data_IF_035506914857
#
_entry.id   IF_035506914857
#
_cell.length_a   1.000
_cell.length_b   1.000
_cell.length_c   1.000
_cell.angle_alpha   90.00
_cell.angle_beta   90.00
_cell.angle_gamma   90.00
#
_symmetry.space_group_name_H-M   'P 1'
#
loop_
_entity.id
_entity.type
_entity.pdbx_description
1 polymer ?
#
# COMPACT_ATOMS: atom_id res chain seq x y z
N UNK A 1 24.35 -7.55 -2.73
CA UNK A 1 23.39 -7.45 -1.74
C UNK A 1 21.96 -6.91 -2.16
N UNK A 2 20.51 -7.24 -2.66
CA UNK A 2 19.77 -7.12 -3.12
C UNK A 2 19.13 -5.97 -2.83
N UNK A 3 18.79 -4.16 -2.56
CA UNK A 3 18.38 -3.35 -2.34
C UNK A 3 17.27 -3.74 -2.07
N UNK A 4 16.43 -3.19 -0.39
CA UNK A 4 15.48 -3.94 0.34
C UNK A 4 14.16 -3.36 -0.54
N UNK A 5 14.18 -2.34 -1.66
CA UNK A 5 13.24 -2.35 -2.25
C UNK A 5 13.00 -3.23 -3.53
N UNK A 6 14.09 -3.47 -3.81
CA UNK A 6 13.56 -4.90 -5.01
C UNK A 6 12.67 -6.10 -4.19
N UNK A 7 13.18 -6.51 -3.02
CA UNK A 7 12.95 -7.30 -2.38
C UNK A 7 11.20 -7.02 -2.25
N UNK A 8 11.10 -5.76 -1.64
CA UNK A 8 9.21 -5.62 -1.58
C UNK A 8 8.50 -5.71 -2.46
N UNK A 9 9.06 -5.29 -3.97
CA UNK A 9 8.47 -5.48 -5.13
C UNK A 9 8.80 -7.12 -5.48
N UNK A 10 9.46 -7.87 -5.15
CA UNK A 10 9.23 -9.38 -5.42
C UNK A 10 8.27 -10.10 -4.36
N UNK A 11 7.95 -9.65 -3.29
CA UNK A 11 7.25 -10.67 -2.25
C UNK A 11 5.62 -10.07 -2.65
N UNK A 12 5.47 -8.49 -2.59
CA UNK A 12 4.09 -7.86 -3.10
C UNK A 12 3.95 -7.74 -4.60
N UNK A 13 3.36 -8.61 -5.25
CA UNK A 13 3.14 -8.50 -6.30
C UNK A 13 1.85 -8.04 -7.01
N UNK A 14 1.43 -7.97 -8.37
CA UNK A 14 -0.04 -7.35 -8.37
C UNK A 14 -1.01 -8.52 -7.75
N UNK A 15 -1.07 -9.77 -7.58
CA UNK A 15 -1.68 -10.72 -6.93
C UNK A 15 -1.95 -10.56 -5.64
N UNK A 16 -0.73 -10.53 -4.88
CA UNK A 16 -0.92 -9.83 -3.69
C UNK A 16 -1.96 -8.69 -3.07
N UNK A 17 -1.55 -7.75 -3.91
CA UNK A 17 -1.79 -6.31 -3.71
C UNK A 17 -4.03 -6.90 -4.12
N UNK A 18 -4.44 -7.20 -5.08
CA UNK A 18 -5.37 -8.04 -5.31
C UNK A 18 -5.85 -8.93 -4.02
N UNK A 19 -5.38 -9.59 -3.90
CA UNK A 19 -6.20 -10.56 -2.96
C UNK A 19 -6.24 -9.68 -1.04
N UNK A 20 -5.25 -8.86 -1.11
CA UNK A 20 -5.73 -7.91 0.06
C UNK A 20 -6.54 -7.23 -0.27
N UNK A 21 -6.71 -6.81 -1.21
CA UNK A 21 -8.29 -5.88 -1.35
C UNK A 21 -9.25 -6.37 -1.27
N UNK A 22 -9.35 -7.57 -2.00
CA UNK A 22 -10.53 -8.69 -1.66
C UNK A 22 -10.83 -8.99 -0.25
N UNK A 23 -9.43 -9.51 0.25
CA UNK A 23 -9.86 -9.80 2.03
C UNK A 23 -10.49 -8.42 2.69
N UNK A 24 -10.16 -7.56 2.50
CA UNK A 24 -10.79 -6.52 3.26
C UNK A 24 -11.89 -5.52 2.50
N UNK A 25 -12.52 -6.19 1.81
CA UNK A 25 -14.09 -6.22 1.03
C UNK A 25 -14.23 -4.46 0.37
N UNK A 26 -12.80 -4.02 -0.30
CA UNK A 26 -13.00 -2.71 -0.70
C UNK A 26 -13.51 -2.87 -1.71
N UNK A 27 -14.84 -1.60 -1.90
CA UNK A 27 -15.41 -1.06 -2.86
C UNK A 27 -14.59 -1.31 -3.97
N UNK A 28 -14.62 -1.32 -5.42
CA UNK A 28 -14.57 -0.98 -6.59
C UNK A 28 -13.98 0.25 -7.09
N UNK A 29 -14.79 1.31 -6.42
CA UNK A 29 -14.50 2.85 -6.37
C UNK A 29 -13.20 3.33 -5.65
N UNK A 30 -12.81 2.49 -4.58
CA UNK A 30 -11.64 2.80 -3.96
C UNK A 30 -10.40 1.46 -4.13
N UNK A 31 -10.68 0.78 -5.05
CA UNK A 31 -9.70 -0.52 -4.97
C UNK A 31 -8.64 0.07 -5.87
N UNK A 32 -8.72 1.49 -6.88
CA UNK A 32 -7.79 1.88 -7.74
C UNK A 32 -6.96 2.94 -6.98
N UNK A 33 -7.61 3.59 -6.17
CA UNK A 33 -6.90 4.77 -5.08
C UNK A 33 -6.21 3.53 -4.22
N UNK A 34 -6.25 2.48 -3.68
CA UNK A 34 -5.50 1.99 -2.95
C UNK A 34 -4.41 1.24 -3.47
N UNK A 35 -4.69 0.64 -4.98
CA UNK A 35 -3.71 -0.08 -5.44
C UNK A 35 -2.67 1.10 -5.55
N UNK A 36 -2.91 2.10 -5.94
CA UNK A 36 -2.30 3.52 -6.56
C UNK A 36 -1.19 3.89 -5.18
N UNK A 37 -2.22 3.94 -3.87
CA UNK A 37 -1.45 4.06 -2.79
C UNK A 37 -0.26 2.66 -2.28
N UNK A 38 -0.69 2.06 -2.42
CA UNK A 38 0.38 0.48 -2.12
C UNK A 38 1.46 0.59 -3.12
N UNK A 39 1.41 0.99 -4.46
CA UNK A 39 2.42 0.95 -4.88
C UNK A 39 3.38 2.27 -4.64
N UNK A 40 2.70 3.15 -4.64
CA UNK A 40 3.82 4.59 -3.94
C UNK A 40 4.74 3.56 -2.79
N UNK A 41 3.69 3.17 -1.97
CA UNK A 41 4.20 2.44 -0.69
C UNK A 41 5.39 1.37 -1.01
N UNK A 42 5.66 0.97 -2.23
CA UNK A 42 6.28 -0.19 -2.59
C UNK A 42 7.69 0.60 -3.22
N UNK A 43 6.66 1.93 -4.10
CA UNK A 43 8.32 2.44 -4.25
C UNK A 43 9.46 2.65 -3.73
N UNK A 44 8.46 3.65 -2.67
CA UNK A 44 9.15 4.93 -1.85
C UNK A 44 9.60 3.95 -0.54
N UNK A 45 9.38 2.85 -0.03
CA UNK A 45 10.21 1.87 0.70
C UNK A 45 9.94 2.35 2.34
N UNK A 46 8.86 2.60 2.38
CA UNK A 46 8.15 2.28 3.67
C UNK A 46 8.83 4.08 4.35
N UNK A 47 9.13 5.07 4.00
CA UNK A 47 9.52 6.21 4.49
C UNK A 47 8.66 6.67 4.98
N UNK A 48 7.62 7.04 6.01
CA UNK A 48 6.62 7.25 6.46
C UNK A 48 6.18 8.87 6.37
N UNK A 49 6.87 9.78 6.08
CA UNK A 49 7.45 11.21 5.63
C UNK A 49 7.17 11.35 4.16
N UNK A 50 7.90 10.62 3.26
CA UNK A 50 7.53 10.60 1.59
C UNK A 50 6.61 10.08 1.63
N UNK A 51 6.13 9.01 2.06
CA UNK A 51 4.35 8.19 1.89
C UNK A 51 3.17 9.03 2.27
N UNK A 52 3.23 9.67 3.57
CA UNK A 52 1.85 10.44 3.83
C UNK A 52 2.14 11.57 2.99
N UNK A 53 3.41 11.86 2.74
CA UNK A 53 3.16 12.96 1.25
C UNK A 53 2.87 12.38 -0.29
N UNK A 54 3.39 11.61 -0.63
CA UNK A 54 2.42 11.07 -1.74
C UNK A 54 0.98 10.94 -1.58
N UNK A 55 0.65 10.29 -0.63
CA UNK A 55 -0.51 9.91 -0.36
C UNK A 55 -1.82 11.05 -0.15
N UNK A 56 -0.80 12.04 0.68
CA UNK A 56 -1.68 13.43 0.74
C UNK A 56 -1.65 14.27 -0.99
N UNK A 57 -0.81 14.17 -1.28
CA UNK A 57 -0.57 14.59 -2.97
C UNK A 57 -1.71 14.05 -3.84
N UNK A 58 -1.56 12.31 -3.53
CA UNK A 58 -2.59 12.04 -4.46
C UNK A 58 -4.07 11.85 -4.10
N UNK A 59 -4.50 12.22 -2.81
CA UNK A 59 -5.87 12.61 -2.38
C UNK A 59 -6.19 13.92 -2.86
N UNK A 60 -5.44 14.86 -3.00
CA UNK A 60 -5.93 16.71 -3.55
C UNK A 60 -5.67 16.15 -5.53
N UNK A 61 -4.84 15.54 -5.60
CA UNK A 61 -4.72 15.49 -7.26
C UNK A 61 -5.79 15.24 -7.77
N UNK A 62 -6.28 14.03 -7.21
CA UNK A 62 -7.51 12.95 -7.69
C UNK A 62 -9.41 13.62 -7.08
N UNK A 63 -8.84 14.78 -6.82
CA UNK A 63 -9.94 15.76 -6.18
C UNK A 63 -10.94 14.67 -5.11
N UNK A 64 -10.68 13.25 -4.53
CA UNK A 64 -11.40 12.66 -3.66
C UNK A 64 -11.84 13.59 -2.39
N UNK A 65 -13.42 12.37 -2.46
CA UNK A 65 -13.70 13.12 -1.11
C UNK A 65 -13.31 12.87 0.09
N UNK A 66 -13.56 14.11 0.85
CA UNK A 66 -12.23 13.67 2.65
C UNK A 66 -12.69 12.08 3.13
N UNK A 67 -14.04 11.75 3.16
CA UNK A 67 -14.09 10.42 3.90
C UNK A 67 -13.93 9.09 3.04
N UNK A 68 -13.66 9.44 1.52
CA UNK A 68 -13.47 8.41 0.93
C UNK A 68 -11.61 8.35 1.15
N UNK A 69 -11.36 9.50 0.69
CA UNK A 69 -9.58 9.75 1.11
C UNK A 69 -9.44 8.84 2.95
N UNK A 70 -10.07 9.28 3.63
CA UNK A 70 -10.08 8.78 4.98
C UNK A 70 -9.97 7.68 5.10
N UNK A 71 -11.50 6.46 4.73
CA UNK A 71 -11.60 5.36 4.79
C UNK A 71 -10.65 5.18 3.86
N UNK A 72 -9.97 5.02 2.76
CA UNK A 72 -8.63 4.29 1.72
C UNK A 72 -7.24 4.71 2.63
N UNK A 73 -7.46 5.49 3.36
CA UNK A 73 -6.30 5.79 4.30
C UNK A 73 -5.89 4.60 5.31
N UNK A 74 -7.74 4.73 6.04
CA UNK A 74 -7.42 3.22 6.98
C UNK A 74 -7.53 1.96 6.99
N UNK A 75 -8.04 1.71 5.70
CA UNK A 75 -8.13 0.58 4.82
C UNK A 75 -6.28 0.23 4.49
N UNK A 76 -5.30 1.10 4.41
CA UNK A 76 -4.01 0.90 3.47
C UNK A 76 -3.79 0.77 4.97
N UNK A 77 -3.77 1.97 6.08
CA UNK A 77 -2.77 1.06 7.23
C UNK A 77 -2.89 -0.24 8.35
N UNK A 78 -3.75 -0.56 7.94
CA UNK A 78 -4.45 -2.37 8.15
C UNK A 78 -3.49 -2.64 7.45
N UNK A 79 -4.07 -3.16 6.01
CA UNK A 79 -3.07 -3.44 5.18
C UNK A 79 -1.67 -3.77 5.32
N UNK A 80 -1.23 -2.70 5.84
CA UNK A 80 0.17 -2.11 5.53
C UNK A 80 0.77 -2.85 6.85
N UNK A 81 0.13 -2.92 8.07
CA UNK A 81 0.17 -3.80 8.93
C UNK A 81 0.74 -5.37 8.28
N UNK A 82 -0.02 -6.02 7.68
CA UNK A 82 -0.26 -7.18 6.88
C UNK A 82 1.11 -7.64 6.12
N UNK A 83 1.35 -6.66 5.33
CA UNK A 83 2.24 -6.58 4.38
C UNK A 83 4.25 -6.40 4.95
N UNK A 84 3.84 -5.50 6.08
CA UNK A 84 4.91 -6.02 6.82
C UNK A 84 5.14 -7.14 7.78
N UNK A 85 4.33 -7.89 7.90
CA UNK A 85 4.24 -8.74 8.60
C UNK A 85 4.64 -10.28 7.52
N UNK A 86 4.51 -9.92 6.19
CA UNK A 86 4.78 -10.90 5.25
C UNK A 86 6.52 -10.18 5.36
N UNK A 87 6.71 -8.98 4.78
CA UNK A 87 7.79 -8.83 4.41
C UNK A 87 9.17 -9.12 5.95
N UNK A 88 8.87 -9.35 7.04
CA UNK A 88 9.31 -9.91 8.55
C UNK A 88 9.37 -11.19 7.88
N UNK A 89 8.39 -12.12 7.73
CA UNK A 89 8.68 -13.55 7.51
C UNK A 89 9.47 -14.05 6.24
N UNK A 90 9.35 -13.40 5.74
CA UNK A 90 10.05 -13.24 4.02
C UNK A 90 11.72 -12.82 4.12
N UNK A 91 11.69 -12.00 5.12
CA UNK A 91 13.07 -12.04 5.51
C UNK A 91 13.87 -12.85 6.41
N UNK A 92 13.06 -13.49 7.15
CA UNK A 92 13.33 -14.77 8.46
C UNK A 92 13.18 -15.94 7.54
N UNK A 93 13.12 -16.11 6.47
CA UNK A 93 13.04 -17.18 5.40
C UNK A 93 14.35 -17.32 4.55
N UNK A 94 14.92 -16.47 4.90
CA UNK A 94 16.61 -16.02 3.58
C UNK A 94 17.22 -16.02 4.53
#
# INVERSE_FOLDING_TARGET
MIPPEDIRRRIVTPHVIETLLDAYEVPDQQRQTLRDIIELCLVHGDDPKVFAKHAREYTVTRNLPADVARTTLLVFSSMRANMDTLFQKAAESN
#
